data_IF_444430842368
#
_entry.id   IF_444430842368
#
_cell.length_a   1.000
_cell.length_b   1.000
_cell.length_c   1.000
_cell.angle_alpha   90.00
_cell.angle_beta   90.00
_cell.angle_gamma   90.00
#
_symmetry.space_group_name_H-M   'P 1'
#
loop_
_entity.id
_entity.type
_entity.pdbx_description
1 polymer ?
#
# COMPACT_ATOMS: atom_id res chain seq x y z
N UNK A 1 6.36 -5.19 -16.53
CA UNK A 1 6.83 -4.17 -16.02
C UNK A 1 7.99 -4.26 -15.85
N UNK A 2 8.22 -3.52 -16.46
CA UNK A 2 10.05 -2.84 -16.24
C UNK A 2 10.67 -2.74 -14.94
N UNK A 3 12.19 -2.83 -14.24
CA UNK A 3 12.46 -2.08 -12.84
C UNK A 3 12.13 -0.57 -13.05
N UNK A 4 12.81 0.25 -14.22
CA UNK A 4 12.66 1.61 -14.52
C UNK A 4 10.91 1.84 -14.23
N UNK A 5 10.55 1.15 -14.71
CA UNK A 5 8.72 1.65 -14.45
C UNK A 5 8.07 1.20 -13.42
N UNK A 6 8.68 0.29 -12.32
CA UNK A 6 8.56 0.11 -10.85
C UNK A 6 9.06 0.99 -9.84
N UNK A 7 10.21 1.11 -10.49
CA UNK A 7 11.17 2.83 -9.76
C UNK A 7 10.20 3.71 -9.73
N UNK A 8 9.46 4.36 -11.33
CA UNK A 8 8.69 5.55 -11.67
C UNK A 8 7.57 5.43 -10.26
N UNK A 9 6.71 4.02 -10.10
CA UNK A 9 5.86 3.85 -8.98
C UNK A 9 6.37 4.33 -7.95
N UNK A 10 7.42 3.56 -7.60
CA UNK A 10 8.26 3.90 -6.16
C UNK A 10 8.00 5.57 -5.70
N UNK A 11 8.43 6.63 -7.08
CA UNK A 11 8.48 8.05 -7.20
C UNK A 11 7.16 8.17 -6.15
N UNK A 12 6.15 8.08 -7.38
CA UNK A 12 5.06 8.68 -7.43
C UNK A 12 4.07 8.27 -6.21
N UNK A 13 4.60 7.03 -5.11
CA UNK A 13 4.34 6.61 -3.75
C UNK A 13 4.99 7.35 -2.58
N UNK A 14 6.23 8.16 -3.15
CA UNK A 14 6.80 8.73 -2.47
C UNK A 14 6.19 10.19 -2.50
N UNK A 15 5.92 10.66 -3.54
CA UNK A 15 5.94 12.03 -3.73
C UNK A 15 3.71 11.99 -2.82
N UNK A 16 3.69 11.03 -2.67
CA UNK A 16 2.17 11.56 -1.35
C UNK A 16 2.32 10.35 0.06
N UNK A 17 3.87 10.30 0.13
CA UNK A 17 3.87 9.43 1.40
C UNK A 17 3.90 10.35 2.61
N UNK A 18 4.24 11.84 2.21
CA UNK A 18 4.20 12.81 3.79
C UNK A 18 2.69 13.07 4.12
N UNK A 19 1.80 13.27 2.78
CA UNK A 19 -0.10 13.58 3.10
C UNK A 19 -0.55 12.30 3.39
N UNK A 20 0.35 11.40 3.62
CA UNK A 20 -0.54 9.66 3.93
C UNK A 20 0.07 9.57 5.65
N UNK A 21 1.10 9.72 5.77
CA UNK A 21 1.80 9.30 7.11
C UNK A 21 2.30 10.77 7.99
N UNK A 22 1.93 11.46 7.83
CA UNK A 22 1.83 12.35 8.94
C UNK A 22 0.56 12.30 9.75
N UNK A 23 -0.80 12.57 8.57
CA UNK A 23 -2.37 12.96 9.40
C UNK A 23 -2.43 11.40 10.08
N UNK A 24 -1.81 10.15 9.69
CA UNK A 24 -1.97 9.10 10.07
C UNK A 24 -1.27 8.72 11.85
N UNK A 25 -0.09 9.63 11.61
CA UNK A 25 -0.08 9.41 12.71
C UNK A 25 -0.22 10.36 13.90
N UNK A 26 -0.45 11.49 13.39
CA UNK A 26 -1.00 12.59 14.51
C UNK A 26 -2.54 12.49 14.63
N UNK A 27 -3.49 12.12 13.80
CA UNK A 27 -4.84 12.51 13.72
C UNK A 27 -5.57 11.34 14.02
N UNK A 28 -4.54 9.87 13.15
CA UNK A 28 -5.07 8.19 13.42
C UNK A 28 -6.45 8.30 11.93
N UNK A 29 -5.79 9.52 10.95
CA UNK A 29 -6.76 9.48 9.58
C UNK A 29 -5.85 9.38 8.07
N UNK A 30 -6.64 8.78 7.32
CA UNK A 30 -5.68 9.24 6.01
C UNK A 30 -6.78 10.35 5.29
N UNK A 31 -6.33 11.36 4.73
CA UNK A 31 -7.25 12.02 3.82
C UNK A 31 -7.72 11.21 2.80
N UNK A 32 -8.79 11.61 2.69
CA UNK A 32 -9.55 10.45 1.62
C UNK A 32 -8.94 10.41 0.34
N UNK A 33 -8.76 11.92 -0.56
CA UNK A 33 -7.68 12.36 -1.55
C UNK A 33 -6.30 11.56 -1.70
N UNK A 34 -5.82 11.79 -0.67
CA UNK A 34 -4.13 10.83 -0.93
C UNK A 34 -4.42 9.46 -1.08
N UNK A 35 -5.60 8.87 0.03
CA UNK A 35 -6.15 7.24 0.12
C UNK A 35 -6.40 7.23 -1.01
N UNK A 36 -7.21 7.74 -1.73
CA UNK A 36 -7.94 6.92 -3.14
C UNK A 36 -6.51 7.28 -4.22
N UNK A 37 -5.65 7.97 -4.35
CA UNK A 37 -4.64 8.09 -4.69
C UNK A 37 -3.48 6.77 -4.48
N UNK A 38 -3.67 6.58 -3.52
CA UNK A 38 -2.71 5.61 -3.13
C UNK A 38 -3.68 3.52 -3.66
N UNK A 39 -4.44 4.06 -3.22
CA UNK A 39 -5.69 2.71 -3.68
C UNK A 39 -5.43 2.42 -5.34
N UNK A 40 -5.49 3.55 -5.73
CA UNK A 40 -5.19 3.70 -7.61
C UNK A 40 -4.36 2.71 -7.93
N UNK A 41 -2.98 3.70 -7.41
CA UNK A 41 -1.33 2.93 -7.49
C UNK A 41 -1.28 1.46 -7.31
N UNK A 42 -1.76 1.03 -6.19
CA UNK A 42 -1.78 -0.05 -5.49
C UNK A 42 -2.43 -1.25 -6.17
N UNK A 43 -4.06 -1.01 -6.80
CA UNK A 43 -4.31 -1.60 -7.81
C UNK A 43 -4.33 -1.69 -9.16
N UNK A 44 -3.31 -0.35 -9.78
CA UNK A 44 -2.90 -0.63 -11.21
C UNK A 44 -1.36 -1.44 -10.78
N UNK A 45 -0.58 -1.28 -9.58
CA UNK A 45 0.67 -1.89 -9.68
C UNK A 45 0.40 -3.50 -9.44
N UNK A 46 -0.88 -4.25 -8.92
CA UNK A 46 -0.97 -5.18 -8.56
C UNK A 46 -1.25 -6.00 -9.80
N UNK A 47 -2.43 -4.90 -10.70
CA UNK A 47 -2.44 -5.85 -12.25
C UNK A 47 -1.49 -5.86 -12.89
N UNK A 48 -0.10 -4.96 -12.88
CA UNK A 48 1.06 -4.78 -13.70
C UNK A 48 1.90 -6.11 -12.93
N UNK A 49 2.12 -6.05 -12.21
CA UNK A 49 3.17 -7.43 -11.49
C UNK A 49 2.77 -8.51 -11.41
N UNK A 50 1.32 -8.67 -11.68
CA UNK A 50 1.07 -10.09 -11.93
C UNK A 50 1.50 -11.16 -12.16
N UNK A 51 2.07 -12.30 -11.96
CA UNK A 51 2.87 -13.26 -12.84
C UNK A 51 4.56 -12.76 -12.84
N UNK A 52 4.86 -11.08 -12.58
CA UNK A 52 6.48 -11.09 -12.34
C UNK A 52 7.09 -11.53 -11.46
N UNK A 53 8.21 -12.37 -12.22
CA UNK A 53 8.99 -13.05 -10.61
C UNK A 53 9.82 -11.92 -9.79
N UNK A 54 9.92 -10.73 -10.20
CA UNK A 54 10.83 -9.93 -9.67
C UNK A 54 9.79 -8.79 -9.67
N UNK A 55 10.29 -7.99 -8.56
CA UNK A 55 9.94 -6.73 -7.93
C UNK A 55 11.02 -5.91 -7.99
N UNK A 56 11.13 -4.63 -8.14
CA UNK A 56 12.23 -4.18 -7.93
C UNK A 56 12.72 -3.40 -6.32
N UNK A 57 13.93 -3.45 -6.14
CA UNK A 57 14.01 -3.31 -4.70
C UNK A 57 13.95 -1.92 -4.24
N UNK A 58 13.78 -0.98 -4.92
CA UNK A 58 13.37 0.03 -4.11
C UNK A 58 11.67 0.23 -4.15
N UNK A 59 10.64 0.24 -5.42
CA UNK A 59 9.17 -0.54 -4.95
C UNK A 59 8.49 -1.32 -3.88
N UNK A 60 9.45 -2.62 -3.47
CA UNK A 60 9.37 -3.33 -2.36
C UNK A 60 10.01 -2.29 -1.10
N UNK A 61 10.64 -1.82 -1.22
CA UNK A 61 10.82 -1.26 0.29
C UNK A 61 10.20 0.26 0.17
N UNK A 62 9.64 0.70 -0.67
CA UNK A 62 8.63 1.68 -0.49
C UNK A 62 6.74 1.35 0.22
N UNK A 63 7.20 0.32 -0.35
CA UNK A 63 6.00 -0.30 -0.44
C UNK A 63 5.46 -0.39 1.41
N UNK A 64 6.74 -1.45 1.89
CA UNK A 64 7.00 -2.05 2.84
C UNK A 64 6.70 -1.21 3.97
N UNK A 65 7.45 -0.06 3.41
CA UNK A 65 7.94 1.30 4.99
C UNK A 65 6.05 2.26 4.96
N UNK A 66 5.53 2.20 3.81
CA UNK A 66 4.44 2.44 3.99
C UNK A 66 3.37 1.40 4.76
N UNK A 67 3.33 0.74 4.33
CA UNK A 67 2.38 -0.55 5.51
C UNK A 67 2.85 -0.24 6.43
N UNK A 68 4.28 -0.64 7.16
CA UNK A 68 4.72 -0.92 7.99
C UNK A 68 4.27 -0.09 8.91
N UNK A 69 4.57 1.35 8.50
CA UNK A 69 4.12 2.71 9.37
C UNK A 69 2.37 2.84 9.58
N UNK A 70 1.87 2.77 8.52
CA UNK A 70 0.14 2.00 8.21
C UNK A 70 -0.16 1.41 10.36
N UNK A 71 0.23 0.13 9.59
CA UNK A 71 -0.29 -0.78 10.10
C UNK A 71 0.11 -0.59 12.16
N UNK A 72 1.18 0.13 11.59
CA UNK A 72 1.78 0.71 13.15
C UNK A 72 0.90 1.63 14.06
N UNK A 73 0.39 2.12 13.10
CA UNK A 73 -0.70 3.33 13.66
C UNK A 73 -1.75 2.41 14.00
N UNK A 74 -2.00 1.89 13.31
CA UNK A 74 -3.93 1.26 13.33
C UNK A 74 -4.14 0.20 14.23
N UNK A 75 -3.06 -0.12 14.79
CA UNK A 75 -3.21 -1.35 16.40
C UNK A 75 -3.56 -0.69 17.21
N UNK A 76 -3.68 0.91 17.47
CA UNK A 76 -4.11 1.51 18.35
C UNK A 76 -5.39 1.97 18.30
N UNK A 77 -5.90 1.61 17.55
CA UNK A 77 -7.63 2.10 16.79
C UNK A 77 -8.74 1.40 17.17
N UNK A 78 -9.83 1.91 17.00
CA UNK A 78 -10.91 0.17 17.57
C UNK A 78 -11.20 -0.18 16.23
N UNK A 79 -10.92 -1.19 16.30
CA UNK A 79 -11.56 -2.41 15.05
C UNK A 79 -12.51 -1.51 14.20
N UNK A 80 -13.16 -1.39 13.05
CA UNK A 80 -13.25 -0.53 12.24
C UNK A 80 -13.96 0.64 12.51
N UNK A 81 -13.12 1.49 12.60
CA UNK A 81 -12.90 2.67 12.56
C UNK A 81 -12.36 3.19 11.10
N UNK A 82 -12.51 4.37 10.48
CA UNK A 82 -12.27 4.45 9.37
C UNK A 82 -11.06 4.21 8.64
N UNK A 83 -10.07 4.66 9.87
CA UNK A 83 -8.47 4.61 9.09
C UNK A 83 -8.37 3.31 9.82
N UNK A 84 -8.45 2.18 10.35
CA UNK A 84 -8.41 0.80 10.58
C UNK A 84 -8.87 -0.04 9.59
N UNK A 85 -10.02 0.22 8.97
CA UNK A 85 -10.86 0.06 7.59
C UNK A 85 -9.64 0.28 6.31
N UNK A 86 -9.76 1.51 6.24
CA UNK A 86 -8.31 2.16 5.30
C UNK A 86 -6.95 1.26 5.06
N UNK A 87 -6.44 0.92 6.33
CA UNK A 87 -5.03 0.34 6.61
C UNK A 87 -5.59 -1.31 6.26
N UNK A 88 -6.43 -1.52 6.84
CA UNK A 88 -6.46 -3.06 6.00
C UNK A 88 -7.15 -3.47 4.56
N UNK A 89 -7.47 -2.19 3.83
CA UNK A 89 -7.51 -2.08 2.32
C UNK A 89 -6.38 -2.28 1.78
N UNK A 90 -5.37 -1.34 2.16
CA UNK A 90 -4.39 -0.88 1.59
C UNK A 90 -3.56 -2.75 2.14
N UNK A 91 -3.61 -3.34 3.22
CA UNK A 91 -2.96 -4.61 3.63
C UNK A 91 -3.39 -5.86 2.51
N UNK A 92 -4.78 -5.53 1.64
CA UNK A 92 -5.09 -6.40 1.07
C UNK A 92 -4.42 -6.42 -0.24
N UNK A 93 -4.50 -5.04 -0.96
CA UNK A 93 -3.49 -4.29 -1.91
C UNK A 93 -2.27 -5.22 -1.93
N UNK A 94 -1.43 -4.71 -0.88
CA UNK A 94 -0.11 -5.32 -0.58
C UNK A 94 -0.15 -6.66 -0.62
N UNK A 95 -0.90 -7.52 -0.31
CA UNK A 95 -1.35 -9.42 -0.17
C UNK A 95 -1.47 -9.58 -1.83
N UNK A 96 -2.17 -8.81 -2.34
CA UNK A 96 -2.44 -9.07 -4.14
C UNK A 96 -1.06 -8.59 -4.76
N UNK A 97 -0.58 -7.77 -4.25
CA UNK A 97 1.00 -7.54 -5.11
C UNK A 97 2.08 -8.74 -4.60
N UNK A 98 2.46 -8.70 -3.19
CA UNK A 98 3.01 -10.03 -2.76
C UNK A 98 3.26 -11.19 -2.69
N UNK A 99 1.81 -11.58 -2.63
CA UNK A 99 1.13 -13.14 -2.45
C UNK A 99 1.21 -13.35 -3.35
N UNK A 100 1.33 -15.07 -3.32
CA UNK A 100 1.64 -16.13 -4.55
C UNK A 100 0.27 -16.42 -4.54
N UNK A 101 -0.22 -16.23 -6.03
CA UNK A 101 -1.50 -16.65 -6.79
C UNK A 101 -2.38 -17.87 -6.07
N UNK A 102 -1.18 -18.80 -5.49
CA UNK A 102 -2.08 -20.51 -5.15
C UNK A 102 -2.84 -20.42 -3.68
N UNK A 103 -2.56 -19.46 -2.99
CA UNK A 103 -3.89 -19.41 -1.83
C UNK A 103 -5.12 -18.78 -2.14
N UNK A 104 -5.35 -18.10 -2.91
CA UNK A 104 -6.81 -17.50 -3.52
C UNK A 104 -7.56 -18.29 -3.71
N UNK A 105 -7.70 -19.59 -3.12
CA UNK A 105 -8.62 -20.48 -3.09
C UNK A 105 -9.10 -20.33 -1.59
N UNK A 106 -10.60 -20.03 -0.94
CA UNK A 106 -10.53 -20.14 0.39
C UNK A 106 -10.64 -18.62 1.22
N UNK A 107 -11.03 -17.84 1.04
CA UNK A 107 -11.87 -17.08 2.36
C UNK A 107 -12.96 -16.71 1.49
#
# INVERSE_FOLDING_TARGET
>A
MTVEEMNEVAEKIDSIILDILVPARVEKRIGEKSFSKLIEILDELNRKVHGSPIISRKLSSTLFFIYCSLISEAQYCEPRSPFFMQVAQVESCMAGIFGDTKERKTL
#
